data_IF_038084647934
#
_entry.id   IF_038084647934
#
_cell.length_a   1.000
_cell.length_b   1.000
_cell.length_c   1.000
_cell.angle_alpha   90.00
_cell.angle_beta   90.00
_cell.angle_gamma   90.00
#
_symmetry.space_group_name_H-M   'P 1'
#
loop_
_entity.id
_entity.type
_entity.pdbx_description
1 polymer ?
#
# COMPACT_ATOMS: atom_id res chain seq x y z
N UNK A 1 -12.28 10.91 -8.37
CA UNK A 1 -11.41 11.88 -7.66
C UNK A 1 -10.37 11.25 -7.14
N UNK A 2 -8.92 10.92 -7.50
CA UNK A 2 -7.71 9.96 -6.61
C UNK A 2 -7.30 10.98 -5.11
N UNK A 3 -7.07 10.50 -4.60
CA UNK A 3 -6.69 11.00 -3.10
C UNK A 3 -5.67 11.99 -3.03
N UNK A 4 -5.60 13.17 -2.78
CA UNK A 4 -4.11 13.74 -3.28
C UNK A 4 -2.99 12.94 -1.63
N UNK A 5 -3.41 12.50 -1.00
CA UNK A 5 -2.51 11.88 -0.34
C UNK A 5 -1.96 10.57 -1.27
N UNK A 6 -2.20 9.96 -2.01
CA UNK A 6 -1.65 9.01 -2.87
C UNK A 6 -1.21 9.54 -3.61
N UNK A 7 -1.57 10.51 -4.31
CA UNK A 7 -0.86 10.96 -5.55
C UNK A 7 0.63 11.62 -5.05
N UNK A 8 0.59 12.16 -3.71
CA UNK A 8 2.29 12.83 -3.54
C UNK A 8 2.60 11.57 -3.28
N UNK A 9 2.13 10.88 -2.38
CA UNK A 9 3.74 9.33 -2.09
C UNK A 9 3.48 8.91 -3.55
N UNK A 10 2.70 8.67 -4.83
CA UNK A 10 2.82 8.37 -5.95
C UNK A 10 4.36 8.48 -6.84
N UNK A 11 4.51 10.32 -6.36
CA UNK A 11 5.06 10.76 -6.86
C UNK A 11 6.41 10.81 -6.46
N UNK A 12 6.53 10.92 -5.10
CA UNK A 12 7.31 10.70 -4.28
C UNK A 12 8.19 9.38 -4.90
N UNK A 13 7.57 8.10 -4.46
CA UNK A 13 8.09 6.95 -5.02
C UNK A 13 8.29 6.66 -6.41
N UNK A 14 8.00 6.89 -7.41
CA UNK A 14 8.59 7.33 -8.67
C UNK A 14 9.62 7.85 -8.96
N UNK A 15 9.84 9.53 -8.12
CA UNK A 15 11.01 10.70 -8.11
C UNK A 15 12.25 9.50 -7.71
N UNK A 16 11.79 8.62 -6.42
CA UNK A 16 13.21 7.79 -6.07
C UNK A 16 13.44 6.65 -7.15
N UNK A 17 12.66 6.62 -7.58
CA UNK A 17 12.88 5.54 -9.26
C UNK A 17 12.55 4.03 -8.65
N UNK A 18 11.51 4.10 -8.26
CA UNK A 18 10.53 2.63 -7.99
C UNK A 18 9.66 2.61 -9.21
N UNK A 19 9.60 1.33 -9.92
CA UNK A 19 8.97 1.08 -10.63
C UNK A 19 7.49 1.32 -10.83
N UNK A 20 6.31 1.57 -11.65
CA UNK A 20 5.80 2.06 -12.02
C UNK A 20 4.53 0.71 -11.65
N UNK A 21 5.21 -0.91 -11.81
CA UNK A 21 4.30 -1.86 -11.67
C UNK A 21 4.13 -1.83 -10.04
N UNK A 22 5.25 -1.26 -9.29
CA UNK A 22 5.16 -1.60 -7.74
C UNK A 22 4.34 -0.71 -7.37
N UNK A 23 4.45 0.71 -7.73
CA UNK A 23 3.50 1.95 -7.85
C UNK A 23 2.23 2.30 -7.34
N UNK A 24 1.82 0.94 -8.89
CA UNK A 24 0.25 0.85 -9.40
C UNK A 24 -0.12 0.31 -8.33
N UNK A 25 0.35 -1.31 -7.96
CA UNK A 25 0.12 -1.79 -6.73
C UNK A 25 -0.15 -1.59 -5.30
N UNK A 26 1.12 -0.74 -5.24
CA UNK A 26 0.43 0.01 -3.59
C UNK A 26 -0.27 0.75 -3.72
N UNK A 27 -1.01 1.66 -5.00
CA UNK A 27 -1.77 2.13 -4.96
C UNK A 27 -2.95 1.43 -4.69
N UNK A 28 -3.14 0.27 -5.49
CA UNK A 28 -4.73 -0.91 -5.51
C UNK A 28 -4.49 -1.02 -4.21
N UNK A 29 -3.63 -1.44 -3.46
CA UNK A 29 -3.14 -2.01 -1.97
C UNK A 29 -4.13 -1.18 -1.15
N UNK A 30 -3.47 0.58 -1.40
CA UNK A 30 -4.19 1.73 -0.41
C UNK A 30 -5.64 1.83 -0.83
N UNK A 31 -6.08 2.02 -2.01
CA UNK A 31 -7.61 1.81 -2.24
C UNK A 31 -8.24 0.65 -1.87
N UNK A 32 -7.61 -0.29 -2.00
CA UNK A 32 -8.72 -1.82 -1.16
C UNK A 32 -8.63 -1.41 0.32
N UNK A 33 -7.75 -1.00 0.63
CA UNK A 33 -7.51 -1.00 2.37
C UNK A 33 -8.93 0.20 2.70
N UNK A 34 -8.72 1.24 1.78
CA UNK A 34 -9.93 2.38 2.28
C UNK A 34 -11.33 1.63 1.96
N UNK A 35 -11.40 1.02 1.06
CA UNK A 35 -12.75 0.48 0.63
C UNK A 35 -13.23 -0.99 1.25
N UNK A 36 -12.30 -1.51 1.34
CA UNK A 36 -12.22 -3.08 2.48
C UNK A 36 -12.44 -2.78 3.76
N UNK A 37 -11.70 -1.96 4.64
CA UNK A 37 -11.62 -1.42 6.00
C UNK A 37 -13.07 -1.28 6.25
N UNK A 38 -13.20 -0.23 5.62
CA UNK A 38 -14.61 0.88 5.47
C UNK A 38 -16.29 -0.57 5.75
N UNK A 39 -16.13 -1.53 4.69
CA UNK A 39 -16.62 -2.32 4.65
C UNK A 39 -16.50 -3.58 5.62
N UNK A 40 -15.26 -3.91 6.43
CA UNK A 40 -14.93 -4.76 6.90
C UNK A 40 -15.58 -4.25 8.33
N UNK A 41 -14.99 -2.96 9.08
CA UNK A 41 -16.21 -2.05 9.98
C UNK A 41 -17.22 -2.05 9.97
N UNK A 42 -17.83 -2.28 8.70
CA UNK A 42 -19.38 -2.78 8.83
C UNK A 42 -20.07 -4.12 8.58
N UNK A 43 -18.87 -4.71 8.58
CA UNK A 43 -19.33 -6.51 8.53
C UNK A 43 -19.07 -7.51 10.26
N UNK A 44 -20.42 -8.07 9.94
CA UNK A 44 -20.36 -9.19 11.45
C UNK A 44 -18.90 -9.42 11.95
N UNK A 45 -18.17 -9.69 11.02
CA UNK A 45 -16.42 -10.44 11.02
C UNK A 45 -15.92 -9.55 11.67
N UNK A 46 -16.01 -8.14 11.66
CA UNK A 46 -15.10 -7.54 11.99
C UNK A 46 -13.94 -7.00 11.04
N UNK A 47 -13.23 -6.02 11.46
CA UNK A 47 -12.35 -5.37 10.58
C UNK A 47 -10.57 -6.21 10.61
N UNK A 48 -10.78 -6.92 11.79
CA UNK A 48 -9.51 -7.85 11.87
C UNK A 48 -9.29 -9.04 11.48
N UNK A 49 -10.12 -9.58 10.34
CA UNK A 49 -10.20 -10.48 9.55
C UNK A 49 -9.53 -10.29 8.02
N UNK A 50 -10.29 -9.22 7.70
CA UNK A 50 -9.85 -7.92 6.76
C UNK A 50 -8.25 -7.55 6.62
N UNK A 51 -8.08 -6.91 7.61
CA UNK A 51 -6.37 -6.72 8.41
C UNK A 51 -5.64 -7.77 8.29
N UNK A 52 -5.94 -8.96 8.84
CA UNK A 52 -5.43 -9.74 8.24
C UNK A 52 -4.82 -10.30 7.41
N UNK A 53 -5.64 -10.91 6.14
CA UNK A 53 -5.65 -11.19 4.93
C UNK A 53 -5.06 -9.65 4.09
N UNK A 54 -5.39 -8.70 4.34
CA UNK A 54 -4.94 -7.75 3.59
C UNK A 54 -3.83 -7.39 3.73
N UNK A 55 -2.77 -7.72 5.43
CA UNK A 55 -1.54 -7.38 5.63
C UNK A 55 -0.64 -8.77 4.50
N UNK A 56 -1.43 -9.98 5.13
CA UNK A 56 -0.63 -11.23 4.09
C UNK A 56 -0.52 -10.97 2.62
N UNK A 57 -1.60 -10.09 1.97
CA UNK A 57 -1.29 -9.81 0.62
C UNK A 57 -0.15 -8.35 -0.06
N UNK A 58 -0.11 -7.69 0.87
CA UNK A 58 0.66 -6.64 1.26
C UNK A 58 1.99 -7.01 1.41
N UNK A 59 2.43 -8.01 2.58
CA UNK A 59 3.54 -8.73 2.91
C UNK A 59 4.05 -9.66 1.39
N UNK A 60 3.35 -10.46 0.64
CA UNK A 60 3.28 -11.34 -0.19
C UNK A 60 3.72 -10.48 -1.74
N UNK A 61 3.23 -9.49 -1.78
CA UNK A 61 3.58 -8.22 -2.62
C UNK A 61 4.82 -7.65 -2.53
N UNK A 62 5.59 -7.02 -1.16
CA UNK A 62 6.28 -7.05 -0.84
C UNK A 62 7.48 -7.62 -1.19
N UNK A 63 7.35 -9.12 -0.87
CA UNK A 63 8.36 -10.43 -0.94
C UNK A 63 8.37 -10.13 -2.47
N UNK A 64 7.34 -10.41 -4.08
CA UNK A 64 7.50 -10.07 -5.16
C UNK A 64 8.37 -9.17 -5.69
N UNK A 65 8.16 -8.20 -5.00
CA UNK A 65 8.91 -6.42 -5.46
C UNK A 65 10.36 -7.02 -5.67
N UNK A 66 10.99 -5.88 -6.70
CA UNK A 66 12.29 -6.42 -7.05
C UNK A 66 12.86 -5.45 -5.39
N UNK A 67 14.12 -6.24 -5.14
CA UNK A 67 14.85 -5.34 -3.75
C UNK A 67 15.23 -4.05 -4.26
N UNK A 68 15.51 -3.11 -5.51
CA UNK A 68 15.09 -2.10 -5.12
C UNK A 68 14.12 -1.31 -5.11
N UNK A 69 12.99 -1.76 -5.52
CA UNK A 69 11.80 -1.18 -5.22
C UNK A 69 11.13 -1.11 -3.59
N UNK A 70 11.04 -2.37 -3.13
CA UNK A 70 11.35 -2.27 -1.69
C UNK A 70 12.26 -1.65 -1.12
N UNK A 71 13.46 -1.73 -0.85
CA UNK A 71 14.17 -1.05 -0.75
C UNK A 71 13.98 0.74 -0.93
N UNK A 72 13.38 1.29 -1.54
CA UNK A 72 12.53 2.66 -2.08
C UNK A 72 11.39 2.70 -0.88
N UNK A 73 11.24 1.39 -0.76
CA UNK A 73 9.71 1.63 -0.05
C UNK A 73 10.29 1.51 1.26
N UNK A 74 10.46 1.10 1.62
CA UNK A 74 11.08 0.86 2.96
C UNK A 74 11.74 2.41 3.61
N UNK A 75 12.48 3.14 2.66
CA UNK A 75 13.04 4.49 2.69
C UNK A 75 12.18 5.68 2.89
N UNK A 76 10.65 5.30 2.01
CA UNK A 76 9.63 5.95 1.94
C UNK A 76 9.04 5.63 3.27
N UNK A 77 8.49 4.54 3.66
CA UNK A 77 8.16 4.70 4.92
C UNK A 77 8.72 4.71 6.70
N UNK A 78 9.99 4.71 6.66
CA UNK A 78 10.99 5.44 7.63
C UNK A 78 10.76 6.96 7.35
N UNK A 79 10.85 7.88 6.08
CA UNK A 79 10.81 9.34 6.26
C UNK A 79 9.60 9.74 6.65
N UNK A 80 8.59 8.75 6.14
CA UNK A 80 6.77 9.48 6.77
C UNK A 80 6.55 8.85 8.18
N UNK A 81 7.32 8.21 9.38
CA UNK A 81 7.11 7.40 10.07
C UNK A 81 6.10 6.59 10.39
N UNK A 82 5.99 5.69 9.07
CA UNK A 82 4.85 4.67 9.04
C UNK A 82 5.44 3.04 9.10
#
# INVERSE_FOLDING_TARGET
MSDPAIDESQDELRAAGMSEASIEGLTAFTRRFQTGLSAAQASAEGPDKFIEEYTADVQKFRDSMPEKDRAIYNDYLKKNGL
#
